data_IF_009850585270
#
_entry.id   IF_009850585270
#
_cell.length_a   1.000
_cell.length_b   1.000
_cell.length_c   1.000
_cell.angle_alpha   90.00
_cell.angle_beta   90.00
_cell.angle_gamma   90.00
#
_symmetry.space_group_name_H-M   'P 1'
#
loop_
_entity.id
_entity.type
_entity.pdbx_description
1 polymer ?
#
# COMPACT_ATOMS: atom_id res chain seq x y z
N UNK A 1 14.86 27.20 -10.20
CA UNK A 1 14.87 26.04 -10.14
C UNK A 1 13.42 25.24 -9.57
N UNK A 2 12.21 24.48 -10.64
CA UNK A 2 11.38 24.20 -9.98
C UNK A 2 11.57 22.54 -9.19
N UNK A 3 11.37 22.97 -7.48
CA UNK A 3 11.38 21.29 -7.17
C UNK A 3 10.90 20.52 -7.87
N UNK A 4 11.30 19.19 -8.27
CA UNK A 4 10.79 18.45 -9.31
C UNK A 4 10.37 17.23 -8.66
N UNK A 5 10.33 17.33 -7.45
CA UNK A 5 10.15 16.44 -6.06
C UNK A 5 9.33 16.98 -4.95
N UNK A 6 8.20 16.76 -4.52
CA UNK A 6 7.78 17.30 -3.39
C UNK A 6 8.77 17.03 -2.21
N UNK A 7 8.39 18.17 -1.13
CA UNK A 7 9.18 17.67 -0.11
C UNK A 7 8.69 16.61 0.38
N UNK A 8 10.17 16.14 1.36
CA UNK A 8 10.53 14.62 1.19
C UNK A 8 10.26 14.17 2.89
N UNK A 9 10.25 15.24 3.58
CA UNK A 9 9.64 15.17 5.00
C UNK A 9 8.33 16.52 5.25
N UNK A 10 7.38 16.43 5.53
CA UNK A 10 6.76 17.08 6.72
C UNK A 10 6.28 17.37 7.93
N UNK A 11 6.33 18.04 8.82
CA UNK A 11 6.27 17.92 10.01
C UNK A 11 5.03 18.63 10.33
N UNK A 12 4.00 17.42 10.05
CA UNK A 12 2.47 17.20 9.77
C UNK A 12 2.02 15.53 11.09
N UNK A 13 1.59 15.54 11.88
CA UNK A 13 0.95 14.53 12.81
C UNK A 13 0.40 13.40 11.74
N UNK A 14 0.59 12.19 11.95
CA UNK A 14 0.05 11.01 11.07
C UNK A 14 -1.71 11.04 11.83
N UNK A 15 -2.75 11.24 10.84
CA UNK A 15 -3.81 10.57 11.22
C UNK A 15 -4.78 9.36 11.28
N UNK A 16 -3.63 8.30 10.59
CA UNK A 16 -3.39 6.80 10.32
C UNK A 16 -2.59 6.45 10.19
N UNK A 17 -2.34 5.17 10.04
CA UNK A 17 -0.71 4.32 10.19
C UNK A 17 -0.94 3.35 8.57
N UNK A 18 0.22 3.42 8.18
CA UNK A 18 0.27 2.40 7.66
C UNK A 18 -0.44 1.05 7.57
N UNK A 19 -0.67 0.79 8.67
CA UNK A 19 -1.40 -0.50 8.86
C UNK A 19 -2.33 -0.48 9.12
N UNK A 20 -3.47 0.47 9.86
CA UNK A 20 -4.50 0.66 9.15
C UNK A 20 -5.24 1.19 7.79
N UNK A 21 -4.20 1.54 7.17
CA UNK A 21 -4.35 1.68 5.54
C UNK A 21 -4.42 0.41 4.85
N UNK A 22 -3.01 -0.54 5.13
CA UNK A 22 -2.91 -2.03 4.88
C UNK A 22 -4.33 -3.23 5.36
N UNK A 23 -4.88 -2.87 6.46
CA UNK A 23 -5.44 -3.49 6.95
C UNK A 23 -7.05 -3.31 6.23
N UNK A 24 -7.20 -2.02 5.85
CA UNK A 24 -8.81 -1.37 5.11
C UNK A 24 -8.35 -1.77 3.72
N UNK A 25 -7.14 -1.81 3.06
CA UNK A 25 -7.16 -2.04 1.90
C UNK A 25 -7.27 -3.70 1.64
N UNK A 26 -6.97 -4.55 2.29
CA UNK A 26 -6.86 -6.06 2.55
C UNK A 26 -8.23 -6.63 2.51
N UNK A 27 -8.80 -5.57 3.84
CA UNK A 27 -10.28 -6.55 3.68
C UNK A 27 -11.16 -5.69 2.60
N UNK A 28 -11.37 -4.50 2.21
CA UNK A 28 -11.71 -4.39 1.14
C UNK A 28 -11.99 -5.36 -0.53
N UNK A 29 -10.36 -5.65 -0.44
CA UNK A 29 -9.93 -6.74 -1.64
C UNK A 29 -10.92 -8.27 -1.14
N UNK A 30 -10.71 -8.52 -0.30
CA UNK A 30 -11.56 -10.21 0.47
C UNK A 30 -13.05 -9.59 0.19
N UNK A 31 -13.72 -8.56 0.55
CA UNK A 31 -15.12 -8.26 0.82
C UNK A 31 -15.39 -8.34 -0.82
N UNK A 32 -14.66 -7.88 -1.59
CA UNK A 32 -14.55 -7.73 -3.56
C UNK A 32 -15.21 -5.97 -3.11
N UNK A 33 -14.90 -5.42 -2.58
CA UNK A 33 -15.37 -3.96 -2.68
C UNK A 33 -13.87 -3.31 -3.09
N UNK A 34 -13.79 -3.29 -4.75
CA UNK A 34 -12.43 -2.20 -5.17
C UNK A 34 -12.93 -1.10 -5.23
N UNK A 35 -13.68 -0.43 -5.00
CA UNK A 35 -13.88 0.76 -4.99
C UNK A 35 -13.12 1.40 -3.22
N UNK A 36 -13.64 1.13 -2.10
CA UNK A 36 -12.84 1.00 -0.99
C UNK A 36 -11.32 0.54 -0.76
N UNK A 37 -10.99 -0.64 -1.86
CA UNK A 37 -9.55 -0.89 -1.93
C UNK A 37 -8.64 0.29 -2.71
N UNK A 38 -9.66 1.13 -3.24
CA UNK A 38 -8.94 1.90 -4.43
C UNK A 38 -8.66 3.27 -3.45
N UNK A 39 -9.39 3.42 -2.47
CA UNK A 39 -9.47 4.74 -1.62
C UNK A 39 -8.17 4.62 -0.65
N UNK A 40 -7.30 3.33 -0.64
CA UNK A 40 -6.38 3.34 0.22
C UNK A 40 -5.23 3.45 -0.61
N UNK A 41 -5.40 3.81 -1.97
CA UNK A 41 -4.39 3.48 -2.59
C UNK A 41 -4.40 5.38 -3.48
N UNK A 42 -2.90 5.75 -2.88
CA UNK A 42 -2.95 7.47 -3.59
C UNK A 42 -3.62 7.51 -5.23
N UNK A 43 -3.99 8.45 -5.07
CA UNK A 43 -4.93 9.05 -6.46
C UNK A 43 -4.43 9.08 -7.49
N UNK A 44 -3.06 9.32 -7.85
CA UNK A 44 -2.19 9.55 -9.36
C UNK A 44 -1.83 7.69 -9.50
N UNK A 45 -2.10 6.62 -8.53
CA UNK A 45 -1.80 5.37 -8.73
C UNK A 45 -3.50 4.85 -9.14
N UNK A 46 -4.21 5.31 -8.58
CA UNK A 46 -5.65 4.98 -8.69
C UNK A 46 -6.26 3.83 -10.00
N UNK A 47 -6.05 4.71 -10.64
CA UNK A 47 -6.01 4.32 -12.30
C UNK A 47 -5.19 2.58 -12.73
N UNK A 48 -3.83 2.93 -12.34
CA UNK A 48 -3.38 1.83 -12.33
C UNK A 48 -4.11 0.77 -11.91
N UNK A 49 -4.11 0.53 -10.73
CA UNK A 49 -4.44 -0.15 -9.82
C UNK A 49 -5.99 -1.20 -10.19
N UNK A 50 -7.21 0.43 -10.25
CA UNK A 50 -8.01 0.29 -11.30
C UNK A 50 -8.24 -0.92 -12.08
N UNK A 51 -6.96 -0.67 -13.05
CA UNK A 51 -6.85 -1.42 -14.48
C UNK A 51 -5.83 -3.16 -13.84
N UNK A 52 -5.20 -2.99 -12.97
CA UNK A 52 -4.66 -4.40 -12.03
C UNK A 52 -6.05 -5.36 -11.80
N UNK A 53 -7.09 -4.60 -11.13
CA UNK A 53 -7.85 -4.95 -10.57
C UNK A 53 -9.27 -6.01 -11.38
N UNK A 54 -9.16 -4.84 -12.27
CA UNK A 54 -10.09 -5.76 -13.61
C UNK A 54 -9.44 -6.97 -13.98
N UNK A 55 -8.54 -7.73 -13.63
CA UNK A 55 -7.80 -8.56 -14.32
C UNK A 55 -8.35 -9.91 -12.98
N UNK A 56 -9.24 -10.52 -12.96
CA UNK A 56 -9.77 -11.78 -11.52
C UNK A 56 -8.28 -12.32 -11.95
N UNK A 57 -7.65 -12.50 -12.41
CA UNK A 57 -6.62 -13.84 -11.87
C UNK A 57 -5.65 -12.96 -11.01
N UNK A 58 -5.24 -11.92 -11.50
CA UNK A 58 -4.44 -10.65 -10.54
C UNK A 58 -4.99 -10.14 -9.25
N UNK A 59 -6.17 -10.53 -9.13
CA UNK A 59 -6.85 -9.82 -8.26
C UNK A 59 -6.88 -11.16 -7.05
N UNK A 60 -7.34 -12.59 -7.47
CA UNK A 60 -6.92 -13.11 -6.88
C UNK A 60 -6.03 -13.72 -6.15
N UNK A 61 -4.38 -12.50 -6.62
CA UNK A 61 -3.41 -13.25 -5.54
C UNK A 61 -3.01 -11.69 -5.17
N UNK A 62 -4.44 -11.07 -5.02
CA UNK A 62 -3.74 -9.71 -3.73
C UNK A 62 -4.88 -9.97 -2.42
N UNK A 63 -6.54 -10.71 -3.13
CA UNK A 63 -6.85 -11.30 -1.79
C UNK A 63 -6.43 -12.34 -1.11
N UNK A 64 -5.15 -12.57 -1.54
CA UNK A 64 -4.12 -13.88 -0.69
C UNK A 64 -3.02 -13.54 0.00
N UNK A 65 -3.44 -11.76 -0.03
CA UNK A 65 -2.25 -10.76 0.82
C UNK A 65 -2.35 -11.37 2.02
N UNK A 66 -1.34 -11.80 3.01
CA UNK A 66 -1.55 -11.75 4.34
C UNK A 66 -2.07 -10.89 5.80
N UNK A 67 -2.03 -11.10 6.61
CA UNK A 67 -2.42 -10.20 7.52
C UNK A 67 -1.18 -9.16 8.08
N UNK A 68 -1.92 -8.20 8.76
CA UNK A 68 -0.96 -6.69 8.85
C UNK A 68 0.49 -7.42 10.31
N UNK A 69 0.16 -8.60 11.07
CA UNK A 69 0.41 -9.49 11.82
C UNK A 69 1.41 -10.21 11.53
N UNK A 70 1.57 -10.41 10.38
CA UNK A 70 2.53 -11.36 9.61
C UNK A 70 3.17 -10.99 8.55
N UNK A 71 3.47 -9.70 8.22
CA UNK A 71 4.07 -8.54 7.93
C UNK A 71 5.33 -8.04 8.59
N UNK A 72 6.49 -8.34 7.80
CA UNK A 72 7.66 -7.81 8.49
C UNK A 72 7.53 -6.31 7.98
N UNK A 73 7.90 -5.24 9.23
CA UNK A 73 8.27 -4.25 8.60
C UNK A 73 9.75 -4.07 8.56
N UNK A 74 10.24 -3.34 7.62
CA UNK A 74 11.77 -2.55 7.51
C UNK A 74 11.99 -2.22 8.42
N UNK A 75 12.69 -2.53 9.71
CA UNK A 75 12.94 -1.40 10.55
C UNK A 75 14.30 -0.16 9.89
N UNK A 76 14.65 -0.28 8.92
CA UNK A 76 15.66 0.50 8.51
C UNK A 76 14.87 1.81 7.57
N UNK A 77 13.68 1.42 6.79
CA UNK A 77 13.33 1.96 5.29
C UNK A 77 11.78 3.20 5.66
N UNK A 78 11.71 3.68 7.31
CA UNK A 78 10.67 4.69 7.43
C UNK A 78 11.69 6.09 7.43
N UNK A 79 11.48 6.94 6.31
CA UNK A 79 12.43 7.69 5.73
C UNK A 79 11.34 8.94 5.41
N UNK A 80 11.15 9.94 6.55
CA UNK A 80 10.48 11.05 6.48
C UNK A 80 8.98 10.32 6.06
N UNK A 81 8.84 10.86 4.78
CA UNK A 81 6.92 10.73 4.75
C UNK A 81 6.97 8.91 4.19
N UNK A 82 7.78 8.41 3.65
CA UNK A 82 7.68 7.09 3.60
C UNK A 82 8.26 5.87 4.25
N UNK A 83 7.21 5.11 4.15
CA UNK A 83 7.88 3.74 4.68
C UNK A 83 7.27 2.07 3.63
N UNK A 84 8.43 0.91 3.99
CA UNK A 84 8.22 0.06 3.02
C UNK A 84 7.91 -1.28 3.91
N UNK A 85 6.97 -2.23 3.22
CA UNK A 85 6.52 -3.55 4.24
C UNK A 85 6.95 -4.34 3.27
N UNK A 86 7.74 -5.63 3.97
CA UNK A 86 7.84 -6.04 2.97
C UNK A 86 7.08 -8.17 3.55
N UNK A 87 6.90 -8.73 2.66
CA UNK A 87 6.47 -9.72 3.21
C UNK A 87 6.58 -11.27 2.17
N UNK A 88 6.44 -12.07 2.33
CA UNK A 88 6.70 -13.29 1.71
C UNK A 88 5.14 -14.29 1.19
N UNK A 89 4.94 -14.17 -0.09
CA UNK A 89 3.56 -14.44 -0.31
C UNK A 89 3.83 -15.78 -1.27
N UNK A 90 3.08 -17.20 -0.73
CA UNK A 90 3.29 -17.73 -1.88
C UNK A 90 2.14 -17.65 -2.90
N UNK A 91 2.77 -17.72 -4.02
CA UNK A 91 1.68 -17.73 -5.21
C UNK A 91 2.10 -18.97 -6.51
N UNK A 92 1.44 -19.74 -6.70
CA UNK A 92 1.31 -20.94 -7.86
C UNK A 92 2.41 -21.78 -6.95
N UNK A 93 2.29 -22.66 -5.66
CA UNK A 93 3.76 -22.72 -5.23
C UNK A 93 4.96 -22.20 -4.96
N UNK A 94 5.13 -20.80 -4.89
CA UNK A 94 6.71 -20.16 -5.21
C UNK A 94 6.49 -19.16 -4.40
N UNK A 95 7.15 -18.87 -3.58
CA UNK A 95 6.98 -17.83 -2.40
C UNK A 95 8.07 -16.75 -3.01
N UNK A 96 7.41 -15.81 -3.38
CA UNK A 96 8.02 -14.69 -3.87
C UNK A 96 7.48 -13.43 -2.69
N UNK A 97 9.00 -12.49 -2.95
CA UNK A 97 8.81 -11.73 -2.09
C UNK A 97 8.29 -10.62 -2.53
N UNK A 98 7.24 -9.54 -2.28
CA UNK A 98 6.53 -8.80 -1.88
C UNK A 98 6.87 -7.48 -1.21
N UNK A 99 6.57 -6.21 -1.70
CA UNK A 99 7.31 -5.02 -0.81
C UNK A 99 5.68 -3.70 -1.06
N UNK A 100 5.08 -3.39 -0.28
CA UNK A 100 3.83 -2.50 -0.56
C UNK A 100 4.75 -1.12 0.29
N UNK A 101 4.59 0.04 -0.34
CA UNK A 101 5.45 1.26 -0.17
C UNK A 101 4.04 1.91 0.41
N UNK A 102 3.92 2.72 1.38
CA UNK A 102 3.15 4.16 1.75
C UNK A 102 3.78 5.24 2.10
N UNK A 103 3.29 6.12 1.75
CA UNK A 103 3.28 7.45 1.41
C UNK A 103 2.23 8.69 2.31
N UNK A 104 2.66 9.30 3.29
CA UNK A 104 2.14 10.16 4.23
C UNK A 104 1.70 11.90 3.34
N UNK A 105 0.78 12.09 3.26
CA UNK A 105 0.66 13.49 2.35
C UNK A 105 0.32 14.45 3.03
N UNK A 106 0.56 15.74 2.88
CA UNK A 106 0.76 16.60 3.52
C UNK A 106 -0.68 17.30 4.89
N UNK A 107 -1.67 16.46 4.52
CA UNK A 107 -2.32 16.20 5.38
C UNK A 107 -2.13 15.21 6.74
N UNK A 108 -1.06 14.88 6.58
CA UNK A 108 -0.91 13.39 7.47
C UNK A 108 -1.94 12.20 7.31
N UNK A 109 -2.42 12.44 6.23
CA UNK A 109 -2.69 10.32 5.84
C UNK A 109 -1.80 9.94 5.07
N UNK A 110 -1.34 8.26 5.87
CA UNK A 110 -0.70 7.55 4.57
C UNK A 110 -1.59 6.91 3.72
N UNK A 111 -1.63 6.49 2.70
CA UNK A 111 -2.07 5.84 1.68
C UNK A 111 -0.67 4.90 0.62
N UNK A 112 -1.23 4.27 0.16
CA UNK A 112 -0.62 2.99 -0.58
C UNK A 112 -0.02 3.86 -2.28
N UNK A 113 1.29 3.93 -1.96
CA UNK A 113 2.27 4.43 -3.15
C UNK A 113 2.12 3.32 -4.36
N UNK A 114 2.66 2.39 -3.85
CA UNK A 114 3.30 1.15 -4.34
C UNK A 114 2.82 0.02 -4.16
N UNK A 115 2.57 -1.24 -4.85
CA UNK A 115 2.53 -2.45 -4.27
C UNK A 115 3.08 -3.10 -5.39
#
# INVERSE_FOLDING_TARGET
LEEKFPPQEYDVPAKNTPEQVYTKFRQALLDNDIELALEQIREEQKSRYKQIFNDLSILGEYRKFPEVSEIKKSEQETYGNFTSYYFKFITNEREIDYSIQFEKDQEGYWKIDQI
#
